data_IF_599518765948
#
_entry.id   IF_599518765948
#
_cell.length_a   1.000
_cell.length_b   1.000
_cell.length_c   1.000
_cell.angle_alpha   90.00
_cell.angle_beta   90.00
_cell.angle_gamma   90.00
#
_symmetry.space_group_name_H-M   'P 1'
#
loop_
_entity.id
_entity.type
_entity.pdbx_description
1 polymer ?
#
# COMPACT_ATOMS: atom_id res chain seq x y z
N UNK A 1 6.65 23.80 28.90
CA UNK A 1 4.70 23.27 28.38
C UNK A 1 5.59 23.48 26.76
N UNK A 2 5.38 22.76 25.78
CA UNK A 2 6.06 22.49 24.09
C UNK A 2 4.75 22.56 23.05
N UNK A 3 4.51 24.09 23.29
CA UNK A 3 3.72 24.25 21.98
C UNK A 3 4.56 24.37 20.60
N UNK A 4 4.44 23.63 20.12
CA UNK A 4 4.52 23.42 18.06
C UNK A 4 3.21 23.57 17.59
N UNK A 5 3.04 24.66 16.36
CA UNK A 5 2.00 24.45 16.08
C UNK A 5 2.01 24.06 14.42
N UNK A 6 0.53 24.10 14.25
CA UNK A 6 0.42 23.65 12.51
C UNK A 6 1.38 24.13 11.44
N UNK A 7 2.03 23.62 10.45
CA UNK A 7 2.07 24.82 9.27
C UNK A 7 2.08 23.89 8.47
N UNK A 8 0.84 24.44 7.40
CA UNK A 8 0.65 23.69 5.84
C UNK A 8 1.49 25.05 5.26
N UNK A 9 2.34 24.76 4.05
CA UNK A 9 2.67 25.66 2.79
C UNK A 9 2.67 24.85 1.45
N UNK A 10 2.74 25.50 0.70
CA UNK A 10 2.15 25.10 -0.39
C UNK A 10 3.48 25.84 -1.32
N UNK A 11 3.90 24.95 -2.39
CA UNK A 11 4.90 25.62 -3.82
C UNK A 11 5.57 26.47 -3.81
N UNK A 12 6.69 26.70 -4.03
CA UNK A 12 7.45 27.04 -5.28
C UNK A 12 8.76 26.84 -5.54
N UNK A 13 9.53 25.52 -6.59
CA UNK A 13 10.45 25.85 -8.10
C UNK A 13 11.50 26.87 -7.56
N UNK A 14 12.72 25.94 -7.76
CA UNK A 14 14.02 26.39 -8.57
C UNK A 14 15.08 27.61 -8.25
N UNK A 15 16.29 27.66 -8.03
CA UNK A 15 17.07 27.01 -8.90
C UNK A 15 18.38 26.68 -7.85
N UNK A 16 19.70 26.07 -8.24
CA UNK A 16 20.82 25.43 -9.00
C UNK A 16 21.69 24.51 -8.23
N UNK A 17 21.90 23.13 -8.70
CA UNK A 17 23.29 22.64 -8.16
C UNK A 17 24.07 21.90 -9.62
N UNK A 18 25.05 22.48 -9.94
CA UNK A 18 25.98 21.92 -10.67
C UNK A 18 26.87 20.66 -10.61
N UNK A 19 27.44 19.95 -11.13
CA UNK A 19 28.06 18.86 -10.93
C UNK A 19 27.58 18.06 -10.46
N UNK A 20 27.82 16.32 -10.82
CA UNK A 20 28.59 16.07 -11.48
C UNK A 20 27.87 14.82 -12.45
N UNK A 21 28.13 14.62 -13.76
CA UNK A 21 27.94 13.49 -14.47
C UNK A 21 28.66 12.21 -14.50
N UNK A 22 27.88 11.21 -14.50
CA UNK A 22 28.08 9.93 -14.08
C UNK A 22 27.09 9.41 -14.77
N UNK A 23 27.60 7.74 -15.38
CA UNK A 23 27.26 7.19 -15.98
C UNK A 23 25.86 6.14 -15.25
N UNK A 24 24.68 5.84 -16.30
CA UNK A 24 23.88 4.85 -16.19
C UNK A 24 22.64 4.85 -15.53
N UNK A 25 21.57 5.23 -16.48
CA UNK A 25 20.45 5.23 -15.93
C UNK A 25 20.16 3.39 -15.49
N UNK A 26 20.78 2.62 -14.76
CA UNK A 26 20.49 1.45 -14.46
C UNK A 26 19.35 1.55 -13.01
N UNK A 27 17.84 1.93 -13.88
CA UNK A 27 16.63 1.53 -13.53
C UNK A 27 16.87 0.04 -13.52
N UNK A 28 17.04 -0.79 -12.20
CA UNK A 28 17.05 -2.17 -12.61
C UNK A 28 15.96 -3.23 -12.89
N UNK A 29 15.46 -3.00 -14.19
CA UNK A 29 14.30 -4.31 -14.23
C UNK A 29 15.00 -5.28 -14.17
N UNK A 30 14.59 -6.00 -12.84
CA UNK A 30 14.85 -7.13 -12.56
C UNK A 30 14.77 -8.15 -13.80
N UNK A 31 15.43 -9.13 -14.09
CA UNK A 31 15.91 -9.73 -15.36
C UNK A 31 14.55 -10.89 -14.85
N UNK A 32 13.64 -10.50 -15.30
CA UNK A 32 12.14 -11.31 -15.68
C UNK A 32 12.20 -12.77 -16.64
N UNK A 33 12.89 -13.81 -15.44
CA UNK A 33 12.78 -15.32 -15.50
C UNK A 33 11.20 -15.63 -16.19
N UNK A 34 11.84 -16.11 -17.43
CA UNK A 34 10.60 -16.40 -18.57
C UNK A 34 10.04 -17.93 -18.30
N UNK A 35 10.32 -18.51 -16.90
CA UNK A 35 10.06 -19.53 -16.47
C UNK A 35 9.18 -19.07 -14.95
N UNK A 36 8.81 -17.67 -14.49
CA UNK A 36 8.72 -17.48 -13.43
C UNK A 36 6.96 -16.79 -13.48
N UNK A 37 6.03 -17.35 -12.82
CA UNK A 37 4.79 -16.86 -12.60
C UNK A 37 3.98 -16.10 -11.78
N UNK A 38 3.29 -14.99 -12.16
CA UNK A 38 2.89 -13.89 -11.04
C UNK A 38 2.28 -14.60 -9.68
N UNK A 39 2.38 -13.91 -8.75
CA UNK A 39 1.67 -14.19 -8.07
C UNK A 39 0.17 -14.14 -7.98
N UNK A 40 -0.54 -15.00 -7.06
CA UNK A 40 -2.30 -14.97 -7.28
C UNK A 40 -3.08 -14.46 -5.68
N UNK A 41 -3.59 -14.01 -6.13
CA UNK A 41 -4.54 -12.93 -4.84
C UNK A 41 -5.81 -14.38 -4.91
N UNK A 42 -5.93 -15.13 -3.94
CA UNK A 42 -7.18 -16.08 -4.08
C UNK A 42 -8.08 -15.09 -3.01
N UNK A 43 -7.89 -14.53 -2.16
CA UNK A 43 -9.11 -13.40 -1.75
C UNK A 43 -8.31 -12.54 -0.43
N UNK A 44 -9.19 -10.87 -0.45
CA UNK A 44 -8.77 -9.97 -0.08
C UNK A 44 -10.59 -9.91 1.08
N UNK A 45 -9.79 -9.78 2.46
CA UNK A 45 -11.05 -9.89 3.35
C UNK A 45 -10.63 -8.54 4.45
N UNK A 46 -11.59 -8.43 5.02
CA UNK A 46 -11.94 -7.33 6.09
C UNK A 46 -12.72 -7.72 7.15
N UNK A 47 -12.31 -7.87 8.45
CA UNK A 47 -13.44 -8.03 9.76
C UNK A 47 -13.07 -6.96 10.87
N UNK A 48 -14.11 -6.17 11.69
CA UNK A 48 -15.86 -6.47 11.36
C UNK A 48 -16.05 -6.10 9.52
N UNK A 49 -17.35 -6.64 8.94
CA UNK A 49 -17.83 -6.02 8.03
C UNK A 49 -18.30 -4.45 7.94
N UNK A 50 -19.15 -4.16 9.24
CA UNK A 50 -19.47 -2.94 9.24
C UNK A 50 -18.20 -1.90 10.21
N UNK A 51 -17.71 -1.08 9.16
CA UNK A 51 -16.97 -0.11 9.85
C UNK A 51 -17.30 0.78 10.17
N UNK A 52 -16.60 1.47 11.24
CA UNK A 52 -17.14 2.74 12.03
C UNK A 52 -15.35 3.58 12.35
N UNK A 53 -15.75 4.83 11.85
CA UNK A 53 -14.34 5.75 12.35
C UNK A 53 -13.56 5.39 13.88
N UNK A 54 -12.37 4.90 13.54
CA UNK A 54 -11.68 5.48 14.63
C UNK A 54 -11.55 3.59 15.25
N UNK A 55 -12.67 3.06 14.78
CA UNK A 55 -12.74 1.56 14.91
C UNK A 55 -11.82 0.51 14.20
N UNK A 56 -10.50 -0.33 14.92
CA UNK A 56 -9.66 -1.13 14.35
C UNK A 56 -10.26 -1.93 13.48
N UNK A 57 -10.22 -2.53 11.79
CA UNK A 57 -10.34 -3.43 11.28
C UNK A 57 -8.99 -4.38 10.85
N UNK A 58 -9.08 -5.73 10.98
CA UNK A 58 -8.23 -6.52 10.58
C UNK A 58 -8.43 -6.75 8.78
N UNK A 59 -7.91 -6.71 8.18
CA UNK A 59 -7.31 -7.41 6.56
C UNK A 59 -6.75 -7.98 6.66
N UNK A 60 -7.13 -8.84 5.60
CA UNK A 60 -6.09 -9.84 4.95
C UNK A 60 -6.14 -10.21 3.86
N UNK A 61 -4.85 -10.23 3.31
CA UNK A 61 -4.90 -10.94 1.74
C UNK A 61 -4.26 -12.36 1.87
N UNK A 62 -5.32 -13.03 1.15
CA UNK A 62 -4.87 -14.26 0.57
C UNK A 62 -3.74 -14.74 -0.86
N UNK A 63 -2.74 -14.73 -0.81
CA UNK A 63 -2.34 -15.10 -1.65
C UNK A 63 -1.44 -16.45 -2.08
N UNK A 64 -1.41 -16.99 -2.99
CA UNK A 64 0.04 -17.97 -3.24
C UNK A 64 1.09 -17.92 -4.29
N UNK A 65 1.78 -18.09 -4.74
CA UNK A 65 2.85 -18.60 -6.09
C UNK A 65 2.74 -19.68 -6.46
N UNK A 66 2.66 -19.78 -7.65
CA UNK A 66 2.57 -20.92 -8.00
C UNK A 66 4.15 -21.99 -8.58
N UNK A 67 5.13 -20.71 -8.58
CA UNK A 67 6.59 -21.22 -8.32
C UNK A 67 6.98 -21.55 -6.66
N UNK A 68 6.08 -21.27 -5.77
CA UNK A 68 6.21 -21.21 -4.63
C UNK A 68 7.47 -19.88 -4.17
N UNK A 69 7.72 -18.81 -4.72
CA UNK A 69 8.26 -17.74 -4.29
C UNK A 69 8.35 -17.10 -3.46
N UNK A 70 8.93 -16.51 -2.51
CA UNK A 70 8.53 -15.38 -0.78
C UNK A 70 7.66 -14.29 -1.34
N UNK A 71 6.50 -14.12 -0.83
CA UNK A 71 5.17 -13.36 -0.99
C UNK A 71 5.99 -11.82 -0.35
N UNK A 72 5.95 -10.47 -0.58
CA UNK A 72 5.74 -9.62 -0.52
C UNK A 72 4.80 -8.44 -0.81
N UNK A 73 4.11 -7.63 0.57
CA UNK A 73 2.90 -7.25 0.44
C UNK A 73 3.11 -5.82 0.81
N UNK A 74 2.91 -4.58 -0.28
CA UNK A 74 2.67 -3.21 -0.44
C UNK A 74 1.38 -2.98 -0.08
N UNK A 75 0.86 -2.20 0.85
CA UNK A 75 -0.41 -2.00 1.14
C UNK A 75 -0.31 -0.78 0.75
N UNK A 76 -1.68 -0.05 0.83
CA UNK A 76 -2.22 1.70 0.50
C UNK A 76 -3.68 1.54 0.48
N UNK A 77 -4.07 2.94 0.84
CA UNK A 77 -5.40 3.46 1.37
C UNK A 77 -5.57 4.93 0.83
N UNK A 78 -6.72 4.69 0.33
CA UNK A 78 -7.17 6.37 -0.13
C UNK A 78 -8.01 7.32 0.96
N UNK A 79 -7.54 6.49 2.69
CA UNK A 79 -8.28 7.41 3.21
C UNK A 79 -7.98 6.47 4.63
N UNK A 80 -7.36 7.07 5.88
CA UNK A 80 -7.21 6.48 7.55
C UNK A 80 -5.72 5.97 7.28
N UNK A 81 -5.52 4.69 8.44
CA UNK A 81 -4.20 4.69 8.53
C UNK A 81 -4.37 2.94 8.64
N UNK A 82 -3.17 2.59 8.00
CA UNK A 82 -2.85 1.32 7.72
C UNK A 82 -1.43 0.97 9.00
N UNK A 83 -1.57 -0.56 9.55
CA UNK A 83 -0.57 -0.78 10.65
C UNK A 83 -0.23 -2.03 10.61
N UNK A 84 1.23 -2.48 10.15
CA UNK A 84 1.73 -3.67 9.92
C UNK A 84 1.80 -3.75 8.69
N UNK A 85 2.63 -5.07 8.21
CA UNK A 85 3.08 -5.62 7.45
C UNK A 85 2.63 -6.87 6.85
N UNK A 86 3.12 -7.78 5.47
CA UNK A 86 2.78 -8.97 5.17
C UNK A 86 1.28 -9.26 5.01
N UNK A 87 0.93 -10.35 4.90
CA UNK A 87 -0.37 -10.39 4.46
C UNK A 87 -1.55 -10.01 5.57
N UNK A 88 -1.38 -9.40 6.64
CA UNK A 88 -2.64 -9.92 7.38
C UNK A 88 -1.97 -7.82 8.28
N UNK A 89 -2.40 -7.01 8.10
CA UNK A 89 -2.46 -5.99 8.30
C UNK A 89 -4.06 -5.23 9.10
N UNK A 90 -3.81 -4.32 10.06
CA UNK A 90 -4.85 -3.06 10.71
C UNK A 90 -4.87 -2.27 9.78
N UNK A 91 -6.32 -2.51 9.37
CA UNK A 91 -6.95 -0.35 9.29
C UNK A 91 -7.74 0.16 10.23
N UNK A 92 -7.15 1.09 10.40
CA UNK A 92 -8.12 2.21 10.95
C UNK A 92 -8.79 3.31 10.05
N UNK A 93 -10.43 3.61 10.37
CA UNK A 93 -11.08 4.65 9.61
C UNK A 93 -10.56 5.73 10.17
N UNK A 94 -10.76 6.75 9.41
CA UNK A 94 -10.38 8.30 9.72
C UNK A 94 -11.78 8.80 10.04
N UNK A 95 -11.66 9.40 11.25
CA UNK A 95 -12.72 10.24 11.76
C UNK A 95 -13.36 11.52 10.72
N UNK A 96 -12.67 11.97 9.38
CA UNK A 96 -13.08 13.01 8.73
C UNK A 96 -13.70 12.21 7.78
N UNK A 97 -13.72 11.17 7.47
CA UNK A 97 -14.10 10.37 6.40
C UNK A 97 -15.27 9.34 6.44
N UNK A 98 -15.88 9.54 7.83
CA UNK A 98 -17.39 8.92 8.27
C UNK A 98 -18.67 9.17 6.98
N UNK A 99 -19.32 8.33 6.41
CA UNK A 99 -20.29 8.23 5.73
C UNK A 99 -19.57 8.00 4.31
N UNK A 100 -18.08 8.35 3.81
CA UNK A 100 -17.24 7.42 2.76
C UNK A 100 -16.56 6.12 2.44
N UNK A 101 -16.66 5.72 1.01
CA UNK A 101 -16.35 4.68 0.75
C UNK A 101 -14.37 4.29 0.71
N UNK A 102 -13.51 3.96 1.01
CA UNK A 102 -12.26 4.12 1.02
C UNK A 102 -12.26 3.14 0.13
N UNK A 103 -11.23 3.02 -0.36
CA UNK A 103 -10.37 1.95 -1.50
C UNK A 103 -9.45 1.57 -0.76
N UNK A 104 -9.26 0.61 -0.23
CA UNK A 104 -7.81 -0.59 0.43
C UNK A 104 -7.04 -1.09 -1.07
N UNK A 105 -5.58 -0.81 -1.26
CA UNK A 105 -4.95 -1.64 -2.42
C UNK A 105 -3.81 -2.54 -1.30
N UNK A 106 -3.79 -3.24 -2.40
CA UNK A 106 -2.74 -4.34 -1.88
C UNK A 106 -1.91 -4.21 -2.79
N UNK A 107 -0.52 -4.68 -3.41
CA UNK A 107 0.60 -5.47 -4.51
C UNK A 107 1.34 -6.37 -3.86
N UNK A 108 0.78 -7.50 -4.10
CA UNK A 108 1.63 -8.56 -3.83
C UNK A 108 2.88 -8.91 -4.88
N UNK A 109 4.09 -9.31 -4.52
CA UNK A 109 5.23 -9.27 -5.45
C UNK A 109 6.11 -10.29 -4.63
N UNK A 110 6.27 -11.34 -5.55
CA UNK A 110 7.13 -12.51 -5.75
C UNK A 110 8.88 -12.41 -5.84
N UNK A 111 9.54 -10.88 -5.47
CA UNK A 111 11.10 -11.01 -5.50
C UNK A 111 11.71 -11.33 -7.28
N UNK A 112 11.03 -11.69 -7.70
CA UNK A 112 12.11 -12.24 -9.33
C UNK A 112 10.76 -11.71 -10.82
N UNK A 113 10.27 -11.02 -10.35
CA UNK A 113 9.64 -9.77 -11.25
C UNK A 113 8.16 -9.82 -11.49
N UNK A 114 7.30 -10.85 -10.81
CA UNK A 114 6.09 -10.84 -10.82
C UNK A 114 5.42 -10.05 -9.76
N UNK A 115 3.97 -9.63 -9.97
CA UNK A 115 2.85 -8.90 -9.58
C UNK A 115 2.04 -8.92 -9.71
N UNK A 116 0.55 -8.56 -8.37
CA UNK A 116 -0.57 -9.25 -8.79
C UNK A 116 -0.74 -7.80 -7.96
N UNK A 117 -1.67 -7.06 -8.32
CA UNK A 117 -3.08 -5.93 -7.28
C UNK A 117 -4.35 -6.68 -6.95
N UNK A 118 -4.69 -6.72 -5.46
CA UNK A 118 -5.72 -6.79 -5.08
C UNK A 118 -6.12 -4.96 -4.72
N UNK A 119 -7.78 -4.90 -4.63
CA UNK A 119 -8.42 -3.76 -3.80
C UNK A 119 -9.79 -4.28 -3.17
N UNK A 120 -9.79 -3.65 -2.09
CA UNK A 120 -10.82 -3.65 -1.33
C UNK A 120 -11.93 -1.91 -1.32
N UNK A 121 -13.23 -2.21 -1.66
CA UNK A 121 -14.09 -0.86 -1.07
C UNK A 121 -14.43 -1.07 -0.14
N UNK A 122 -14.45 -0.35 0.94
CA UNK A 122 -15.12 -0.13 2.38
C UNK A 122 -15.65 1.16 2.26
N UNK A 123 -17.17 1.05 3.42
CA UNK A 123 -17.90 1.96 3.24
C UNK A 123 -17.48 1.90 5.02
N UNK A 124 -17.39 3.45 5.61
CA UNK A 124 -17.00 3.74 6.58
C UNK A 124 -18.45 4.26 7.41
N UNK A 125 -18.85 3.73 8.41
CA UNK A 125 -19.84 4.31 9.30
C UNK A 125 -19.58 5.64 9.96
N UNK A 126 -20.03 6.95 10.11
CA UNK A 126 -19.71 7.71 11.30
C UNK A 126 -19.86 6.80 12.69
#
# INVERSE_FOLDING_TARGET
>A
MHRFPARWSLAASFLLWLGVMGAGCLRSSAPTDPSNHPPVIDSLTIAPQILRVGQPATVVCFAHDPDGDELSYHWSVSAGILVGSGPRIQYIPDPCCGGLTNTLSVIVKDGRGGATQGQLHVAVSP
#
